data_IF_256247278892
#
_entry.id   IF_256247278892
#
_cell.length_a   1.000
_cell.length_b   1.000
_cell.length_c   1.000
_cell.angle_alpha   90.00
_cell.angle_beta   90.00
_cell.angle_gamma   90.00
#
_symmetry.space_group_name_H-M   'P 1'
#
loop_
_entity.id
_entity.type
_entity.pdbx_description
1 polymer ?
#
# COMPACT_ATOMS: atom_id res chain seq x y z
N UNK A 1 29.44 63.39 58.17
CA UNK A 1 28.79 62.93 56.87
C UNK A 1 29.46 62.19 56.27
N UNK A 2 29.73 61.34 56.72
CA UNK A 2 30.22 59.76 55.52
C UNK A 2 29.25 58.75 55.94
N UNK A 3 28.53 58.41 55.41
CA UNK A 3 27.92 57.30 55.08
C UNK A 3 26.33 56.71 54.48
N UNK A 4 25.64 57.44 53.34
CA UNK A 4 24.45 57.35 53.13
C UNK A 4 24.88 57.04 51.38
N UNK A 5 26.01 57.42 51.04
CA UNK A 5 26.78 57.12 49.22
C UNK A 5 26.73 55.30 49.57
N UNK A 6 27.88 54.86 50.42
CA UNK A 6 28.25 53.75 50.57
C UNK A 6 27.19 52.50 50.66
N UNK A 7 25.84 52.24 50.80
CA UNK A 7 25.24 51.93 51.32
C UNK A 7 24.18 51.21 50.18
N UNK A 8 23.87 52.35 49.55
CA UNK A 8 23.06 52.29 47.88
C UNK A 8 24.14 51.54 47.06
N UNK A 9 25.44 52.39 46.48
CA UNK A 9 26.47 51.19 45.89
C UNK A 9 26.61 49.95 46.04
N UNK A 10 26.51 49.32 47.27
CA UNK A 10 27.20 48.01 47.34
C UNK A 10 25.12 47.40 47.26
N UNK A 11 23.94 47.96 47.90
CA UNK A 11 22.85 47.56 47.48
C UNK A 11 22.40 47.02 45.56
N UNK A 12 23.25 48.41 45.05
CA UNK A 12 22.80 48.30 43.64
C UNK A 12 23.64 46.90 43.18
N UNK A 13 24.98 46.99 43.44
CA UNK A 13 25.97 45.62 43.15
C UNK A 13 25.62 44.43 43.84
N UNK A 14 24.47 44.12 44.97
CA UNK A 14 23.89 43.16 45.37
C UNK A 14 22.56 42.60 44.26
N UNK A 15 22.61 43.63 43.64
CA UNK A 15 21.12 43.36 42.80
C UNK A 15 21.39 43.13 41.58
N UNK A 16 22.63 43.40 41.34
CA UNK A 16 23.10 43.68 39.88
C UNK A 16 23.32 41.65 40.18
N UNK A 17 23.95 41.38 40.83
CA UNK A 17 24.51 39.92 40.73
C UNK A 17 23.49 39.24 40.63
N UNK A 18 21.89 39.19 41.62
CA UNK A 18 20.65 38.57 41.84
C UNK A 18 20.75 38.70 39.86
N UNK A 19 20.80 39.34 39.22
CA UNK A 19 20.05 39.50 37.89
C UNK A 19 20.91 38.81 36.98
N UNK A 20 21.92 38.04 37.43
CA UNK A 20 22.78 37.42 36.03
C UNK A 20 22.49 35.83 36.41
N UNK A 21 21.54 35.03 37.46
CA UNK A 21 21.52 33.69 38.04
C UNK A 21 20.26 33.37 37.55
N UNK A 22 19.37 33.94 36.82
CA UNK A 22 18.83 33.27 35.91
C UNK A 22 19.08 32.95 35.11
N UNK A 23 19.46 31.88 35.43
CA UNK A 23 19.53 30.52 34.38
C UNK A 23 18.10 30.45 33.62
N UNK A 24 17.93 31.17 32.76
CA UNK A 24 16.92 30.37 31.89
C UNK A 24 17.52 29.01 31.58
N UNK A 25 16.81 28.28 32.02
CA UNK A 25 17.25 26.68 31.66
C UNK A 25 15.98 26.92 30.57
N UNK A 26 16.20 27.35 29.49
CA UNK A 26 15.30 26.89 28.16
C UNK A 26 15.71 25.31 28.25
N UNK A 27 14.73 24.35 28.60
CA UNK A 27 14.66 23.05 28.44
C UNK A 27 15.02 22.63 27.04
N UNK A 28 16.24 23.29 26.10
CA UNK A 28 16.36 22.98 24.61
C UNK A 28 16.18 21.37 24.70
N UNK A 29 15.21 20.88 24.80
CA UNK A 29 14.61 19.50 24.00
C UNK A 29 15.34 19.08 22.72
N UNK A 30 16.28 18.10 23.37
CA UNK A 30 16.66 18.03 22.25
C UNK A 30 15.96 17.32 20.69
N UNK A 31 16.40 18.52 19.68
CA UNK A 31 15.48 18.47 18.85
C UNK A 31 15.85 17.43 17.66
N UNK A 32 15.74 16.19 17.54
CA UNK A 32 16.78 15.30 16.62
C UNK A 32 15.54 15.64 15.61
N UNK A 33 16.71 16.16 14.95
CA UNK A 33 16.32 16.33 13.16
C UNK A 33 16.15 14.65 12.15
N UNK A 34 14.82 14.58 11.73
CA UNK A 34 14.76 13.34 10.95
C UNK A 34 14.53 13.30 9.40
N UNK A 35 15.63 12.91 8.71
CA UNK A 35 15.68 13.02 7.72
C UNK A 35 14.37 11.88 6.73
N UNK A 36 13.92 11.80 6.20
CA UNK A 36 12.80 11.18 5.30
C UNK A 36 13.59 10.90 4.14
N UNK A 37 13.45 9.07 3.46
CA UNK A 37 13.49 8.75 2.21
C UNK A 37 12.60 7.54 2.01
N UNK A 38 12.37 7.42 1.18
CA UNK A 38 11.26 6.63 0.22
C UNK A 38 12.10 5.73 -0.62
N UNK A 39 12.02 4.31 -0.41
CA UNK A 39 12.83 3.57 -1.42
C UNK A 39 11.67 2.24 -1.90
N UNK A 40 11.41 1.78 -2.91
CA UNK A 40 10.96 0.98 -3.03
C UNK A 40 11.84 0.01 -3.70
N UNK A 41 11.50 -1.41 -3.09
CA UNK A 41 12.36 -2.94 -3.24
C UNK A 41 11.72 -4.06 -3.75
N UNK A 42 11.86 -4.94 -4.73
CA UNK A 42 11.78 -5.99 -5.07
C UNK A 42 11.50 -7.30 -3.71
N UNK A 43 11.37 -8.43 -4.28
CA UNK A 43 11.68 -9.72 -3.23
C UNK A 43 12.53 -9.75 -2.70
N UNK A 44 13.87 -9.87 -3.55
CA UNK A 44 15.07 -9.85 -3.01
C UNK A 44 15.42 -8.91 -2.43
N UNK A 45 14.96 -7.26 -2.31
CA UNK A 45 15.96 -6.28 -1.44
C UNK A 45 16.07 -5.31 -2.38
N UNK A 46 16.37 -5.53 -4.35
CA UNK A 46 16.90 -4.70 -5.02
C UNK A 46 16.08 -3.73 -4.79
N UNK A 47 16.98 -2.63 -5.21
CA UNK A 47 16.23 -1.16 -5.13
C UNK A 47 15.66 -0.90 -6.60
N UNK A 48 14.44 -0.74 -6.87
CA UNK A 48 13.23 -0.38 -7.73
C UNK A 48 13.24 1.09 -7.82
N UNK A 49 13.77 1.94 -6.82
CA UNK A 49 13.04 3.08 -7.14
C UNK A 49 14.41 4.04 -7.88
N UNK A 50 14.94 3.88 -8.36
CA UNK A 50 16.15 4.32 -9.39
C UNK A 50 15.48 4.15 -11.16
N UNK A 51 14.34 3.08 -11.39
CA UNK A 51 14.18 2.66 -12.82
C UNK A 51 12.76 3.32 -12.96
N UNK A 52 12.20 4.36 -12.27
CA UNK A 52 10.76 5.13 -12.44
C UNK A 52 10.12 4.24 -12.03
N UNK A 53 10.15 3.26 -11.40
CA UNK A 53 8.85 2.14 -10.72
C UNK A 53 7.97 2.89 -9.65
N UNK A 54 8.48 3.50 -8.86
CA UNK A 54 7.94 4.53 -7.84
C UNK A 54 8.14 5.93 -8.27
N UNK A 55 6.81 6.12 -8.96
CA UNK A 55 6.53 7.35 -9.75
C UNK A 55 6.24 8.74 -8.41
N UNK A 56 5.61 8.41 -7.15
CA UNK A 56 4.81 8.99 -6.54
C UNK A 56 4.94 7.89 -5.04
N UNK A 57 5.22 8.90 -4.17
CA UNK A 57 4.64 8.49 -2.94
C UNK A 57 4.63 9.05 -1.81
N UNK A 58 3.73 9.61 -0.82
CA UNK A 58 2.80 9.66 0.20
C UNK A 58 3.08 9.14 1.42
N UNK A 59 3.05 10.18 2.45
CA UNK A 59 3.83 9.69 3.62
C UNK A 59 2.73 10.04 5.00
N UNK A 60 2.55 9.61 5.90
CA UNK A 60 1.32 9.52 6.58
C UNK A 60 1.71 9.36 7.65
N UNK A 61 1.22 10.20 8.94
CA UNK A 61 1.78 10.23 10.33
C UNK A 61 0.92 9.74 11.00
N UNK A 62 1.07 9.01 12.18
CA UNK A 62 0.06 8.20 13.35
C UNK A 62 0.88 8.35 14.44
N UNK A 63 0.04 8.71 15.52
CA UNK A 63 0.15 8.23 16.49
C UNK A 63 -0.70 8.01 17.49
N UNK A 64 -0.85 7.40 18.73
CA UNK A 64 -1.85 6.65 20.00
C UNK A 64 -3.06 7.02 19.44
N UNK A 65 -3.20 9.07 19.23
CA UNK A 65 -4.71 9.40 18.95
C UNK A 65 -5.03 8.79 17.43
N UNK A 66 -4.62 8.38 17.19
CA UNK A 66 -4.42 8.08 14.97
C UNK A 66 -3.65 9.14 14.05
N UNK A 67 -4.32 9.22 13.07
CA UNK A 67 -4.06 10.39 12.67
C UNK A 67 -3.60 11.62 12.60
N UNK A 68 -2.09 12.20 12.35
CA UNK A 68 -1.61 12.92 12.95
C UNK A 68 -1.85 14.31 11.33
N UNK A 69 -0.89 13.95 10.47
CA UNK A 69 -0.40 14.68 9.34
C UNK A 69 0.02 13.91 8.27
N UNK A 70 -0.14 14.92 6.90
CA UNK A 70 0.69 13.96 5.88
C UNK A 70 2.15 14.71 5.72
N UNK A 71 3.35 13.94 5.15
CA UNK A 71 4.09 14.53 5.26
C UNK A 71 5.23 14.39 3.61
N UNK A 72 5.31 15.19 3.20
CA UNK A 72 5.93 15.25 2.20
C UNK A 72 7.85 14.12 2.45
N UNK A 73 7.50 13.57 1.29
CA UNK A 73 8.33 12.27 1.13
C UNK A 73 9.83 12.55 0.91
N UNK A 74 9.93 13.94 0.84
CA UNK A 74 11.62 14.41 1.18
C UNK A 74 11.47 15.27 1.63
N UNK A 75 10.86 15.23 3.28
CA UNK A 75 11.02 16.50 4.22
C UNK A 75 11.67 15.83 5.27
N UNK A 76 12.55 17.16 5.51
CA UNK A 76 13.06 17.17 6.79
C UNK A 76 12.71 17.03 7.70
N UNK A 77 12.10 16.20 8.69
CA UNK A 77 10.97 16.31 9.72
C UNK A 77 11.83 17.19 11.36
N UNK A 78 12.07 17.94 11.20
CA UNK A 78 12.03 18.64 12.20
C UNK A 78 10.72 18.63 13.13
N UNK A 79 11.38 17.90 14.56
CA UNK A 79 10.02 17.69 15.56
C UNK A 79 8.68 16.84 15.01
N UNK A 80 9.15 15.53 14.43
CA UNK A 80 8.23 14.83 14.82
C UNK A 80 8.27 14.21 15.96
N UNK A 81 8.74 14.65 17.72
CA UNK A 81 8.56 13.89 18.53
C UNK A 81 8.58 14.92 19.62
N UNK A 82 8.25 16.14 19.26
CA UNK A 82 8.25 17.96 20.36
C UNK A 82 7.81 17.56 21.27
N UNK A 83 6.85 17.60 21.33
CA UNK A 83 5.43 17.69 22.89
C UNK A 83 5.30 16.18 23.24
N UNK A 84 5.51 15.04 22.49
CA UNK A 84 5.14 13.83 22.62
C UNK A 84 6.33 12.69 22.69
N UNK A 85 7.18 13.29 23.79
CA UNK A 85 8.47 12.82 23.87
C UNK A 85 8.22 10.81 24.41
N UNK A 86 6.93 10.50 24.85
CA UNK A 86 6.49 9.05 25.39
C UNK A 86 5.49 8.25 24.02
N UNK A 87 5.24 8.96 22.95
CA UNK A 87 4.20 8.47 22.07
C UNK A 87 4.70 7.78 21.22
N UNK A 88 4.78 6.43 20.86
CA UNK A 88 4.74 5.55 19.87
C UNK A 88 4.16 6.47 18.13
N UNK A 89 5.04 6.60 17.37
CA UNK A 89 4.55 7.28 16.48
C UNK A 89 4.31 6.42 14.94
N UNK A 90 4.01 5.91 14.14
CA UNK A 90 4.33 5.02 12.84
C UNK A 90 3.98 5.71 11.49
N UNK A 91 4.83 5.89 11.25
CA UNK A 91 5.18 6.26 9.79
C UNK A 91 4.35 5.16 8.62
N UNK A 92 2.92 5.68 7.58
CA UNK A 92 2.84 4.63 6.60
C UNK A 92 3.21 5.53 5.63
N UNK A 93 4.08 4.77 4.52
CA UNK A 93 4.15 4.92 3.22
C UNK A 93 3.42 4.67 2.19
N UNK A 94 2.64 4.97 1.21
CA UNK A 94 2.27 4.26 -0.34
C UNK A 94 3.00 4.84 -1.38
N UNK A 95 3.44 4.38 -2.01
CA UNK A 95 3.66 4.54 -3.59
C UNK A 95 2.46 4.11 -4.66
N UNK A 96 2.55 5.07 -5.44
CA UNK A 96 2.12 5.08 -6.63
C UNK A 96 0.14 5.03 -6.58
N UNK A 97 -0.18 5.54 -5.40
CA UNK A 97 -1.47 5.66 -5.83
C UNK A 97 -2.16 6.30 -6.82
N UNK A 98 -2.90 6.35 -7.35
CA UNK A 98 -3.17 6.88 -8.44
C UNK A 98 -4.88 7.28 -8.86
N UNK A 99 -5.09 8.54 -8.46
CA UNK A 99 -6.71 9.03 -8.23
C UNK A 99 -7.52 8.68 -9.83
N UNK A 100 -6.73 8.19 -10.28
CA UNK A 100 -7.98 7.47 -11.55
C UNK A 100 -8.34 6.12 -11.33
N UNK A 101 -8.17 4.93 -10.29
CA UNK A 101 -8.30 4.19 -9.83
C UNK A 101 -8.85 3.65 -8.46
N UNK A 102 -7.91 4.79 -7.69
CA UNK A 102 -8.53 4.72 -6.05
C UNK A 102 -8.90 6.01 -5.56
N UNK A 103 -9.70 5.32 -4.81
CA UNK A 103 -10.27 7.30 -3.51
C UNK A 103 -9.37 6.17 -2.10
N UNK A 104 -8.88 8.28 -2.18
CA UNK A 104 -7.91 8.05 -0.76
C UNK A 104 -9.18 8.41 0.32
N UNK A 105 -9.83 7.85 0.96
CA UNK A 105 -11.47 7.97 1.68
C UNK A 105 -10.61 9.24 2.59
N UNK A 106 -11.26 10.73 2.83
CA UNK A 106 -10.49 11.48 3.99
C UNK A 106 -10.10 11.30 5.08
N UNK A 107 -8.85 11.51 5.36
CA UNK A 107 -8.58 10.93 6.64
C UNK A 107 -8.57 12.04 7.57
N UNK A 108 -9.23 12.05 8.71
CA UNK A 108 -9.50 13.14 9.57
C UNK A 108 -8.81 12.95 10.61
N UNK A 109 -7.80 14.61 11.57
CA UNK A 109 -7.08 13.93 12.81
C UNK A 109 -7.73 13.14 13.36
N UNK A 110 -6.73 11.94 14.32
CA UNK A 110 -7.29 11.03 15.26
C UNK A 110 -8.02 9.86 14.31
N UNK A 111 -8.36 9.67 13.36
CA UNK A 111 -8.43 8.65 12.55
C UNK A 111 -7.52 7.67 12.47
N UNK A 112 -8.14 6.44 13.59
CA UNK A 112 -7.14 4.90 14.20
C UNK A 112 -6.68 4.74 12.29
N UNK A 113 -5.14 4.14 12.45
CA UNK A 113 -4.33 3.11 10.83
C UNK A 113 -5.58 2.20 10.71
N UNK A 114 -6.36 1.54 11.66
CA UNK A 114 -7.24 0.92 10.59
C UNK A 114 -8.28 1.01 10.36
N UNK A 115 -9.05 2.55 10.19
CA UNK A 115 -9.78 2.87 9.75
C UNK A 115 -9.68 4.14 8.96
N UNK A 116 -8.63 4.14 8.10
CA UNK A 116 -7.85 5.11 7.01
C UNK A 116 -7.76 4.19 6.25
N UNK A 117 -8.33 4.59 4.50
CA UNK A 117 -8.73 3.84 4.07
C UNK A 117 -8.28 4.13 2.81
N UNK A 118 -7.61 3.23 1.24
CA UNK A 118 -7.96 3.45 0.20
C UNK A 118 -9.23 2.33 -0.48
N UNK A 119 -9.87 2.98 -1.37
CA UNK A 119 -11.05 2.34 -1.75
C UNK A 119 -10.85 2.21 -3.05
N UNK A 120 -11.42 0.79 -3.82
CA UNK A 120 -11.50 0.94 -4.98
C UNK A 120 -12.30 1.41 -6.26
N UNK A 121 -11.91 2.42 -7.30
CA UNK A 121 -13.38 3.11 -8.22
C UNK A 121 -14.05 1.91 -9.20
N UNK A 122 -15.23 2.51 -9.29
CA UNK A 122 -15.85 1.52 -10.35
C UNK A 122 -16.08 2.49 -11.30
N UNK A 123 -15.94 1.79 -12.54
CA UNK A 123 -16.40 1.59 -14.19
C UNK A 123 -17.37 2.31 -14.18
N UNK A 124 -18.19 2.68 -14.98
CA UNK A 124 -19.77 3.16 -15.60
C UNK A 124 -19.90 2.26 -15.62
N UNK A 125 -20.02 1.22 -15.68
CA UNK A 125 -20.88 0.04 -15.86
C UNK A 125 -20.95 -0.63 -14.46
N UNK A 126 -20.29 -0.47 -13.28
CA UNK A 126 -20.40 -1.08 -12.16
C UNK A 126 -19.01 -2.26 -11.81
N UNK A 127 -18.35 -2.34 -12.37
CA UNK A 127 -17.18 -3.26 -12.11
C UNK A 127 -15.93 -2.39 -11.56
N UNK A 128 -15.31 -3.08 -10.93
CA UNK A 128 -14.17 -2.24 -9.99
C UNK A 128 -12.96 -2.06 -10.95
N UNK A 129 -11.84 -1.13 -11.01
CA UNK A 129 -11.04 -0.62 -11.59
C UNK A 129 -9.96 -1.17 -11.37
N UNK A 130 -9.32 -1.57 -12.36
CA UNK A 130 -7.53 -2.17 -11.66
C UNK A 130 -6.74 -1.17 -10.83
N UNK A 131 -6.15 -2.03 -10.01
CA UNK A 131 -4.82 -1.40 -9.18
C UNK A 131 -3.62 -0.87 -10.14
N UNK A 132 -3.20 -0.04 -9.78
CA UNK A 132 -1.72 0.15 -9.89
C UNK A 132 -0.79 -0.67 -9.56
N UNK A 133 0.73 -0.63 -9.92
CA UNK A 133 1.66 -0.78 -9.21
C UNK A 133 2.08 -0.33 -8.10
N UNK A 134 1.16 -0.72 -6.75
CA UNK A 134 1.32 -0.67 -5.52
C UNK A 134 2.28 -0.45 -4.75
N UNK A 135 2.95 0.04 -3.70
CA UNK A 135 4.09 -0.21 -2.92
C UNK A 135 3.41 0.57 -1.84
N UNK A 136 4.24 -0.57 -0.66
CA UNK A 136 3.67 0.02 1.05
C UNK A 136 4.82 -0.38 1.98
N UNK A 137 4.48 1.00 3.02
CA UNK A 137 5.67 0.43 4.36
C UNK A 137 4.73 1.38 5.53
N UNK A 138 4.64 0.28 6.21
CA UNK A 138 4.76 0.51 7.82
C UNK A 138 6.10 0.12 8.93
N UNK A 139 6.50 1.05 9.16
CA UNK A 139 7.19 1.48 10.45
C UNK A 139 6.89 2.23 11.68
N UNK A 140 7.31 1.66 13.01
CA UNK A 140 6.83 2.21 13.95
C UNK A 140 7.89 2.68 14.24
N UNK A 141 8.14 4.23 15.19
CA UNK A 141 9.40 5.28 15.68
C UNK A 141 8.83 4.98 16.93
N UNK A 142 9.99 4.52 17.66
CA UNK A 142 10.23 4.77 18.98
C UNK A 142 10.92 5.80 19.17
N UNK A 143 10.92 6.67 20.49
CA UNK A 143 11.82 7.61 20.90
C UNK A 143 13.06 7.58 21.53
N UNK A 144 14.24 7.05 21.16
CA UNK A 144 15.40 6.80 21.36
C UNK A 144 16.54 7.85 21.74
N UNK A 145 15.56 8.87 22.62
CA UNK A 145 15.91 10.66 23.02
C UNK A 145 16.97 10.24 23.59
N UNK A 146 18.31 10.31 23.04
CA UNK A 146 19.99 10.81 23.41
C UNK A 146 20.15 11.87 23.07
N UNK A 147 20.54 12.79 24.42
CA UNK A 147 20.37 13.99 24.41
C UNK A 147 21.23 14.74 23.49
N UNK A 148 21.63 14.16 22.59
CA UNK A 148 22.57 15.41 21.32
C UNK A 148 21.15 15.85 20.46
N UNK A 149 22.02 16.60 19.52
CA UNK A 149 21.67 17.08 18.28
C UNK A 149 21.84 15.99 17.06
N UNK A 150 21.36 15.00 17.04
CA UNK A 150 21.64 14.13 15.52
C UNK A 150 20.99 14.21 14.73
N UNK A 151 20.99 14.73 13.70
CA UNK A 151 20.37 13.62 12.45
C UNK A 151 20.57 12.77 11.96
N UNK A 152 19.27 12.05 12.14
CA UNK A 152 19.08 10.92 11.83
C UNK A 152 18.37 10.40 10.23
N UNK A 153 18.44 9.25 9.91
CA UNK A 153 18.27 8.87 8.66
C UNK A 153 17.33 7.93 8.59
N UNK A 154 15.89 8.04 8.60
CA UNK A 154 15.18 6.98 7.91
C UNK A 154 14.72 6.66 6.55
N UNK A 155 14.77 5.23 6.37
CA UNK A 155 14.10 4.82 4.96
C UNK A 155 13.28 4.17 5.33
N UNK A 156 12.23 4.83 4.92
CA UNK A 156 11.07 3.90 4.65
C UNK A 156 11.07 2.60 3.13
N UNK A 157 11.28 1.63 3.52
CA UNK A 157 11.76 0.10 2.34
C UNK A 157 10.16 -0.17 2.22
N UNK A 158 9.54 0.07 1.29
CA UNK A 158 8.54 -0.01 0.47
C UNK A 158 8.48 -1.52 -0.37
N UNK A 159 7.58 -2.40 -0.21
CA UNK A 159 7.27 -3.50 -0.86
C UNK A 159 6.20 -3.47 -1.66
N UNK A 160 6.00 -4.29 -2.53
CA UNK A 160 4.40 -4.09 -3.83
C UNK A 160 3.72 -5.02 -3.09
N UNK A 161 2.50 -4.12 -2.98
CA UNK A 161 0.69 -4.81 -2.41
C UNK A 161 0.16 -5.16 -3.45
N UNK A 162 0.04 -4.40 -4.44
CA UNK A 162 -0.60 -5.08 -5.58
C UNK A 162 -0.22 -6.96 -5.92
N UNK A 163 -1.31 -7.47 -6.33
CA UNK A 163 -1.30 -9.02 -6.65
C UNK A 163 -1.45 -8.55 -8.06
N UNK A 164 -0.74 -8.86 -9.58
CA UNK A 164 -0.80 -9.41 -10.62
C UNK A 164 -1.36 -10.79 -10.80
N UNK A 165 -2.46 -10.96 -12.03
CA UNK A 165 -3.19 -11.99 -12.47
C UNK A 165 -2.98 -12.15 -13.81
N UNK A 166 -3.06 -12.91 -14.38
CA UNK A 166 -3.22 -13.42 -16.14
C UNK A 166 -4.21 -14.59 -16.14
N UNK A 167 -4.99 -14.71 -17.00
CA UNK A 167 -6.24 -15.78 -17.32
C UNK A 167 -5.77 -16.42 -18.53
N UNK A 168 -5.53 -17.52 -18.89
CA UNK A 168 -5.67 -18.23 -19.78
C UNK A 168 -6.48 -19.92 -19.92
N UNK A 169 -7.71 -19.64 -20.97
CA UNK A 169 -8.11 -21.22 -21.06
C UNK A 169 -8.20 -21.76 -22.48
N UNK A 170 -8.14 -23.59 -22.36
CA UNK A 170 -8.00 -24.01 -22.99
C UNK A 170 -9.02 -24.81 -23.28
N UNK A 171 -9.80 -25.37 -24.71
CA UNK A 171 -10.83 -25.97 -25.38
C UNK A 171 -12.28 -25.42 -24.83
N UNK A 172 -12.08 -23.77 -24.63
CA UNK A 172 -13.08 -23.19 -24.24
C UNK A 172 -14.48 -23.92 -24.89
N UNK A 173 -14.24 -23.55 -26.20
CA UNK A 173 -15.25 -23.28 -26.77
C UNK A 173 -15.86 -24.44 -28.00
N UNK A 174 -14.98 -25.66 -27.38
CA UNK A 174 -15.44 -27.51 -27.25
C UNK A 174 -16.33 -27.57 -26.42
N UNK A 175 -16.30 -27.37 -25.60
CA UNK A 175 -17.35 -27.63 -24.00
C UNK A 175 -18.47 -26.59 -24.23
N UNK A 176 -18.29 -25.10 -24.51
CA UNK A 176 -19.04 -23.94 -24.37
C UNK A 176 -19.16 -23.24 -25.36
N UNK A 177 -19.69 -23.56 -26.72
CA UNK A 177 -19.53 -23.30 -28.23
C UNK A 177 -20.23 -21.61 -28.02
N UNK A 178 -19.40 -20.52 -28.79
CA UNK A 178 -19.94 -19.14 -29.03
C UNK A 178 -20.72 -19.19 -29.53
N UNK A 179 -22.04 -19.57 -30.53
CA UNK A 179 -22.67 -19.14 -30.89
C UNK A 179 -22.69 -17.80 -31.68
N UNK A 180 -21.94 -17.04 -31.87
CA UNK A 180 -22.08 -16.05 -32.09
C UNK A 180 -21.80 -14.59 -30.97
N UNK A 181 -21.98 -15.30 -29.80
CA UNK A 181 -21.49 -14.63 -28.58
C UNK A 181 -19.74 -14.60 -28.55
N UNK A 182 -18.92 -13.41 -27.62
CA UNK A 182 -18.17 -13.14 -27.02
C UNK A 182 -18.33 -13.98 -25.35
N UNK A 183 -16.80 -14.72 -25.36
CA UNK A 183 -16.56 -14.62 -23.89
C UNK A 183 -16.44 -13.65 -22.86
N UNK A 184 -16.70 -13.31 -21.86
CA UNK A 184 -16.37 -12.36 -20.52
C UNK A 184 -16.11 -13.03 -19.50
N UNK A 185 -14.79 -12.06 -18.97
CA UNK A 185 -14.70 -13.35 -17.05
C UNK A 185 -14.80 -12.36 -16.22
N UNK A 186 -15.20 -12.46 -14.69
CA UNK A 186 -15.52 -11.41 -14.12
C UNK A 186 -14.83 -12.22 -12.77
N UNK A 187 -14.14 -11.69 -12.36
CA UNK A 187 -12.96 -12.20 -10.99
C UNK A 187 -13.79 -11.57 -10.17
N UNK A 188 -13.44 -12.53 -9.18
CA UNK A 188 -14.38 -11.79 -7.61
C UNK A 188 -13.18 -12.33 -6.42
N UNK A 189 -13.19 -11.78 -5.41
CA UNK A 189 -13.29 -12.52 -3.84
C UNK A 189 -12.18 -12.03 -3.26
N UNK A 190 -11.41 -10.46 -4.12
CA UNK A 190 -11.12 -9.68 -2.94
C UNK A 190 -11.79 -8.73 -2.35
N UNK A 191 -10.96 -8.12 -1.53
CA UNK A 191 -11.84 -6.86 -0.54
C UNK A 191 -11.72 -5.63 -1.56
N UNK A 192 -13.06 -4.78 -1.55
CA UNK A 192 -13.01 -3.18 -2.38
C UNK A 192 -12.26 -2.04 -1.72
N UNK A 193 -11.56 -2.46 -0.36
CA UNK A 193 -10.51 -1.23 0.43
C UNK A 193 -9.20 -1.93 1.13
N UNK A 194 -8.32 -1.32 1.17
CA UNK A 194 -7.26 -1.19 1.91
C UNK A 194 -7.17 -0.41 2.76
N UNK A 195 -7.24 -0.96 3.85
CA UNK A 195 -6.99 -0.46 5.15
C UNK A 195 -5.05 0.24 5.37
N UNK A 196 -4.91 1.22 6.34
CA UNK A 196 -3.55 1.51 6.52
C UNK A 196 -2.60 0.80 7.02
N UNK A 197 -2.58 0.06 7.43
CA UNK A 197 -2.13 -1.27 8.23
C UNK A 197 -1.62 -2.47 7.10
N UNK A 198 -2.00 -2.25 6.02
CA UNK A 198 -2.19 -3.09 4.46
C UNK A 198 -3.02 -3.70 4.62
N UNK A 199 -4.29 -4.03 4.86
CA UNK A 199 -4.74 -5.54 5.49
C UNK A 199 -5.97 -5.11 3.81
N UNK A 200 -6.66 -5.94 3.05
CA UNK A 200 -7.63 -5.92 2.04
C UNK A 200 -9.05 -5.81 3.10
N UNK A 201 -9.94 -5.36 2.91
CA UNK A 201 -11.16 -4.94 3.48
C UNK A 201 -12.45 -4.64 2.47
N UNK A 202 -13.29 -4.28 3.61
CA UNK A 202 -14.49 -4.24 2.14
C UNK A 202 -15.17 -5.05 1.71
N UNK A 203 -16.20 -4.55 0.85
CA UNK A 203 -16.72 -5.77 0.37
C UNK A 203 -16.37 -6.49 -0.89
N UNK A 204 -16.77 -7.60 -1.42
CA UNK A 204 -16.34 -8.06 -2.88
C UNK A 204 -15.52 -7.35 -4.21
N UNK A 205 -15.02 -7.15 -4.32
CA UNK A 205 -14.76 -6.18 -5.32
C UNK A 205 -15.14 -7.14 -6.50
N UNK A 206 -15.15 -6.45 -7.73
CA UNK A 206 -15.90 -7.39 -9.06
C UNK A 206 -14.91 -6.68 -10.15
N UNK A 207 -13.93 -7.30 -11.24
CA UNK A 207 -13.61 -6.58 -11.98
C UNK A 207 -14.06 -7.64 -13.10
N UNK A 208 -14.33 -6.97 -14.19
CA UNK A 208 -14.09 -7.81 -15.73
C UNK A 208 -12.90 -7.51 -16.66
N UNK A 209 -11.58 -7.60 -16.76
CA UNK A 209 -10.88 -7.43 -17.19
C UNK A 209 -11.16 -7.31 -18.96
N UNK A 210 -10.16 -6.76 -19.74
CA UNK A 210 -10.46 -7.23 -21.32
C UNK A 210 -9.87 -8.87 -21.24
N UNK A 211 -10.57 -9.37 -22.30
CA UNK A 211 -10.88 -10.81 -22.86
C UNK A 211 -10.89 -10.60 -23.94
N UNK A 212 -9.55 -11.37 -25.05
CA UNK A 212 -8.86 -11.09 -26.12
C UNK A 212 -9.36 -13.01 -26.40
N UNK A 213 -10.51 -13.55 -27.15
CA UNK A 213 -10.45 -14.55 -27.64
C UNK A 213 -9.67 -14.74 -29.20
N UNK A 214 -8.90 -16.24 -28.96
CA UNK A 214 -7.90 -16.47 -30.47
C UNK A 214 -9.00 -17.22 -31.33
N UNK A 215 -8.07 -17.69 -32.18
CA UNK A 215 -9.22 -18.35 -33.31
C UNK A 215 -9.42 -19.96 -33.10
N UNK A 216 -8.88 -20.43 -32.16
CA UNK A 216 -9.36 -21.70 -31.45
C UNK A 216 -10.67 -21.42 -30.34
N UNK A 217 -11.23 -20.13 -30.13
CA UNK A 217 -12.00 -19.93 -28.95
C UNK A 217 -11.26 -19.66 -27.44
N UNK A 218 -9.93 -20.15 -27.44
CA UNK A 218 -9.92 -19.90 -26.26
C UNK A 218 -9.58 -18.49 -25.71
N UNK A 219 -9.58 -18.19 -24.36
CA UNK A 219 -10.02 -16.39 -23.43
C UNK A 219 -8.52 -16.19 -23.25
N UNK A 220 -7.48 -15.51 -23.66
CA UNK A 220 -6.55 -15.00 -22.80
C UNK A 220 -6.77 -13.22 -22.29
N UNK A 221 -6.82 -13.32 -20.69
CA UNK A 221 -6.38 -11.68 -20.15
C UNK A 221 -5.09 -11.73 -19.52
N UNK A 222 -5.05 -10.55 -20.15
CA UNK A 222 -3.59 -10.31 -20.05
C UNK A 222 -3.60 -9.43 -18.76
N UNK A 223 -1.69 -9.49 -18.28
CA UNK A 223 -2.32 -9.53 -16.62
C UNK A 223 -2.47 -8.35 -16.28
N UNK A 224 -2.73 -8.04 -15.58
CA UNK A 224 -3.71 -6.71 -15.03
C UNK A 224 -3.39 -6.82 -13.27
N UNK A 225 -3.96 -5.52 -12.78
CA UNK A 225 -3.55 -5.88 -11.02
C UNK A 225 -4.64 -5.67 -10.02
N UNK A 226 -4.73 -6.52 -9.18
CA UNK A 226 -5.97 -6.27 -8.22
C UNK A 226 -5.47 -6.38 -6.74
N UNK A 227 -6.01 -5.85 -5.67
CA UNK A 227 -5.51 -6.24 -4.51
C UNK A 227 -5.64 -7.92 -4.20
N UNK A 228 -5.07 -8.06 -3.44
CA UNK A 228 -3.93 -9.71 -2.71
C UNK A 228 -5.86 -10.53 -2.49
N UNK A 229 -5.64 -11.38 -2.19
CA UNK A 229 -7.01 -12.52 -0.88
C UNK A 229 -6.34 -12.16 0.09
N UNK A 230 -7.08 -12.52 1.01
CA UNK A 230 -6.81 -12.66 2.14
C UNK A 230 -6.38 -13.94 2.63
N UNK A 231 -5.27 -14.40 3.43
CA UNK A 231 -5.37 -15.51 4.03
C UNK A 231 -6.71 -16.54 4.23
N UNK A 232 -6.56 -17.51 3.41
CA UNK A 232 -7.57 -18.63 3.75
C UNK A 232 -9.04 -18.81 2.54
N UNK A 233 -8.97 -17.03 1.78
CA UNK A 233 -9.95 -17.11 0.82
C UNK A 233 -9.02 -17.17 -0.81
N UNK A 234 -9.89 -17.35 -1.82
CA UNK A 234 -9.40 -17.14 -3.19
C UNK A 234 -10.11 -16.40 -4.35
N UNK A 235 -9.60 -16.41 -4.75
CA UNK A 235 -10.41 -15.65 -5.88
C UNK A 235 -11.91 -16.27 -6.85
N UNK A 236 -12.56 -15.88 -7.32
CA UNK A 236 -13.79 -16.93 -8.37
C UNK A 236 -13.66 -16.45 -9.72
N UNK A 237 -14.14 -17.00 -10.53
CA UNK A 237 -13.43 -16.98 -11.85
C UNK A 237 -14.98 -17.25 -12.45
N UNK A 238 -15.86 -16.21 -13.05
CA UNK A 238 -17.38 -16.57 -13.10
C UNK A 238 -16.84 -16.58 -14.96
N UNK A 239 -16.66 -17.08 -15.86
CA UNK A 239 -17.13 -16.42 -17.04
C UNK A 239 -18.68 -17.04 -18.01
N UNK A 240 -18.66 -16.17 -18.71
CA UNK A 240 -19.91 -15.94 -19.55
C UNK A 240 -19.82 -16.04 -20.67
N UNK A 241 -20.69 -16.70 -21.86
CA UNK A 241 -20.69 -16.51 -22.46
C UNK A 241 -21.93 -15.26 -22.96
N UNK A 242 -22.09 -14.13 -23.71
CA UNK A 242 -22.48 -13.20 -23.93
C UNK A 242 -23.13 -12.94 -21.94
N UNK A 243 -24.63 -12.95 -22.27
CA UNK A 243 -25.13 -12.66 -20.83
C UNK A 243 -24.99 -13.99 -19.63
N UNK A 244 -25.11 -15.13 -20.02
CA UNK A 244 -25.26 -16.22 -19.94
C UNK A 244 -23.90 -16.42 -19.36
N UNK A 245 -24.02 -16.96 -18.07
CA UNK A 245 -23.23 -17.97 -16.99
C UNK A 245 -22.61 -18.89 -17.36
N UNK A 246 -21.39 -19.67 -17.65
CA UNK A 246 -21.28 -21.22 -18.28
C UNK A 246 -21.16 -21.31 -17.81
N UNK A 247 -20.10 -20.83 -16.33
CA UNK A 247 -19.46 -22.02 -15.40
C UNK A 247 -18.40 -20.96 -14.36
N UNK A 248 -17.98 -21.49 -13.18
CA UNK A 248 -17.13 -20.59 -11.84
C UNK A 248 -16.33 -21.52 -12.01
N UNK A 249 -15.32 -20.73 -11.88
CA UNK A 249 -13.71 -21.76 -11.40
C UNK A 249 -12.81 -21.14 -9.88
N UNK A 250 -12.95 -21.38 -8.47
CA UNK A 250 -12.76 -21.11 -7.27
C UNK A 250 -11.80 -21.78 -7.09
N UNK A 251 -11.50 -22.98 -7.58
CA UNK A 251 -10.41 -23.96 -7.27
C UNK A 251 -9.33 -24.51 -8.08
N UNK A 252 -8.16 -24.95 -7.57
CA UNK A 252 -7.22 -25.43 -8.65
C UNK A 252 -7.49 -27.09 -8.47
N UNK A 253 -6.80 -27.88 -9.58
CA UNK A 253 -6.55 -28.84 -9.73
C UNK A 253 -6.21 -29.78 -8.59
N UNK A 254 -6.16 -29.32 -6.95
CA UNK A 254 -5.74 -30.05 -6.07
C UNK A 254 -6.33 -29.51 -5.22
N UNK A 255 -7.68 -29.14 -5.92
CA UNK A 255 -8.62 -28.25 -4.20
C UNK A 255 -8.75 -27.74 -3.71
N UNK A 256 -7.51 -26.58 -4.16
CA UNK A 256 -7.37 -25.29 -3.20
C UNK A 256 -7.74 -24.06 -3.84
N UNK A 257 -8.23 -23.09 -3.05
CA UNK A 257 -8.92 -21.84 -3.44
C UNK A 257 -7.61 -21.25 -4.50
N UNK A 258 -8.12 -20.55 -5.39
CA UNK A 258 -7.22 -19.16 -6.01
C UNK A 258 -6.81 -17.99 -5.44
N UNK A 259 -5.33 -18.42 -5.09
CA UNK A 259 -4.73 -17.36 -4.60
C UNK A 259 -3.91 -16.38 -5.35
N UNK A 260 -4.76 -14.99 -5.39
CA UNK A 260 -3.36 -14.23 -5.68
C UNK A 260 -2.27 -13.70 -4.40
N UNK A 261 -1.48 -13.24 -4.68
CA UNK A 261 -0.36 -12.77 -3.86
C UNK A 261 0.25 -11.80 -3.96
N UNK A 262 0.29 -10.96 -2.55
CA UNK A 262 1.02 -9.16 -2.55
C UNK A 262 2.40 -9.50 -3.48
N UNK A 263 2.75 -8.42 -4.28
CA UNK A 263 4.01 -8.41 -5.14
C UNK A 263 4.83 -9.84 -6.16
N UNK A 264 3.18 -10.50 -5.87
CA UNK A 264 3.60 -11.87 -7.46
C UNK A 264 2.80 -11.56 -8.62
N UNK A 265 2.64 -12.34 -9.16
CA UNK A 265 2.56 -12.46 -10.53
C UNK A 265 1.80 -14.00 -10.65
N UNK A 266 0.48 -14.21 -10.40
CA UNK A 266 -0.15 -15.11 -10.44
C UNK A 266 -1.11 -15.54 -12.07
N UNK A 267 -0.64 -16.72 -12.56
CA UNK A 267 -1.02 -17.19 -13.95
C UNK A 267 -1.62 -17.95 -14.07
N UNK A 268 -3.43 -18.54 -14.40
CA UNK A 268 -3.93 -19.44 -13.93
C UNK A 268 -4.55 -19.91 -15.52
N UNK A 269 -4.26 -21.03 -15.72
CA UNK A 269 -4.67 -21.64 -17.05
C UNK A 269 -5.88 -22.78 -16.48
N UNK A 270 -6.87 -22.64 -17.44
CA UNK A 270 -7.65 -23.48 -17.26
C UNK A 270 -8.47 -24.18 -18.22
N UNK A 271 -8.07 -25.21 -17.98
CA UNK A 271 -8.68 -26.74 -19.04
C UNK A 271 -10.35 -27.17 -19.14
N UNK A 272 -10.47 -26.95 -20.06
CA UNK A 272 -11.85 -27.67 -20.45
C UNK A 272 -12.07 -29.00 -21.12
N UNK A 273 -10.68 -29.69 -21.50
CA UNK A 273 -10.68 -30.40 -22.59
C UNK A 273 -11.35 -31.67 -21.94
N UNK A 274 -12.42 -32.09 -20.65
CA UNK A 274 -13.02 -33.15 -20.14
C UNK A 274 -13.95 -32.55 -19.65
N UNK A 275 -15.20 -33.24 -19.31
CA UNK A 275 -16.10 -33.00 -18.14
C UNK A 275 -15.95 -32.76 -17.02
N UNK A 276 -14.19 -32.47 -16.39
CA UNK A 276 -13.51 -31.84 -15.35
C UNK A 276 -12.95 -30.70 -15.96
N UNK A 277 -13.50 -29.76 -15.23
CA UNK A 277 -12.67 -28.14 -15.08
C UNK A 277 -11.35 -28.39 -14.58
N UNK A 278 -10.57 -27.92 -15.38
CA UNK A 278 -9.33 -28.11 -14.79
C UNK A 278 -8.17 -26.85 -14.55
N UNK A 279 -8.18 -26.34 -13.25
CA UNK A 279 -7.16 -25.11 -12.68
C UNK A 279 -5.91 -25.35 -12.56
N UNK A 280 -4.72 -24.86 -13.38
CA UNK A 280 -3.26 -25.21 -12.66
C UNK A 280 -2.75 -23.61 -12.67
N UNK A 281 -2.54 -23.64 -11.47
CA UNK A 281 -1.99 -22.08 -10.89
C UNK A 281 -0.58 -21.58 -10.79
N UNK A 282 -0.25 -20.96 -11.90
CA UNK A 282 1.13 -20.76 -11.12
C UNK A 282 1.70 -19.25 -10.75
N UNK A 283 2.35 -19.02 -9.55
CA UNK A 283 2.77 -18.30 -8.70
C UNK A 283 4.21 -17.28 -9.25
N UNK A 284 4.49 -16.44 -9.89
CA UNK A 284 6.06 -16.14 -10.35
C UNK A 284 6.38 -14.76 -9.25
N UNK A 285 7.77 -14.72 -9.75
CA UNK A 285 8.11 -12.94 -9.40
C UNK A 285 7.51 -12.04 -10.01
N UNK A 286 7.49 -11.11 -9.17
CA UNK A 286 6.81 -9.62 -10.32
C UNK A 286 7.53 -9.68 -11.66
N UNK A 287 7.15 -9.47 -12.71
CA UNK A 287 7.83 -9.23 -13.71
C UNK A 287 8.79 -10.30 -14.18
N UNK A 288 8.31 -11.37 -13.82
CA UNK A 288 8.25 -12.63 -14.82
C UNK A 288 6.91 -13.08 -15.72
N UNK A 289 7.07 -12.25 -16.71
CA UNK A 289 5.85 -12.87 -17.48
C UNK A 289 6.29 -14.13 -18.27
N UNK A 290 5.58 -15.47 -18.07
CA UNK A 290 5.79 -16.48 -19.07
C UNK A 290 5.57 -16.18 -20.57
N UNK A 291 6.92 -16.38 -21.35
CA UNK A 291 7.09 -15.75 -22.48
C UNK A 291 6.46 -16.59 -23.58
N UNK A 292 5.49 -17.95 -22.94
CA UNK A 292 5.79 -18.91 -23.76
C UNK A 292 3.88 -18.79 -24.54
N UNK A 293 3.57 -17.74 -24.18
CA UNK A 293 2.46 -17.41 -24.96
C UNK A 293 2.51 -16.27 -26.38
N UNK A 294 3.14 -17.05 -27.20
CA UNK A 294 3.53 -16.61 -28.27
C UNK A 294 2.08 -16.35 -29.29
N UNK A 295 1.83 -15.48 -29.16
CA UNK A 295 0.49 -14.84 -29.92
C UNK A 295 0.32 -15.55 -31.15
#
# INVERSE_FOLDING_TARGET
>A
SRGLGDVYKRQLHVCLIFLHTSCIREEMNACVQYKLNTQAVDEQGNDLTGNGILEKSEVYLFGEKGFIRMIPAKASLEYLFGNHKSERLTLVAWGNIKEDTLITIPILPGTSIENARLKLKRHTEGNHLPVTDMFYCRKELSNTATRSIQEESITLVMKRIAAGLSIHTLHLEEQYPRQEENYTLLIRGTGTEMDFTGKVTGENAEYKPLSITDEQGNVHVPPFRIFPTEEGKGIEIDIYRGQDKVCTVERDNEGKPLYVMAGKQTDIEIDFKNTQIKATVKVLPWGEVNQNTEI
#
